data_IF_412363408026
#
_entry.id   IF_412363408026
#
_cell.length_a   1.000
_cell.length_b   1.000
_cell.length_c   1.000
_cell.angle_alpha   90.00
_cell.angle_beta   90.00
_cell.angle_gamma   90.00
#
_symmetry.space_group_name_H-M   'P 1'
#
loop_
_entity.id
_entity.type
_entity.pdbx_description
1 polymer ?
#
# COMPACT_ATOMS: atom_id res chain seq x y z
N UNK A 1 16.55 14.76 21.57
CA UNK A 1 15.60 13.91 21.81
C UNK A 1 13.74 14.78 21.95
N UNK A 2 12.86 14.45 20.68
CA UNK A 2 12.02 14.87 20.44
C UNK A 2 10.93 13.92 21.24
N UNK A 3 10.02 14.17 21.99
CA UNK A 3 8.97 13.30 22.49
C UNK A 3 7.75 13.41 22.28
N UNK A 4 6.62 12.57 22.50
CA UNK A 4 5.26 12.23 22.51
C UNK A 4 4.69 12.50 21.62
N UNK A 5 3.87 11.07 21.23
CA UNK A 5 2.76 10.45 21.89
C UNK A 5 2.56 9.65 22.09
N UNK A 6 1.85 9.58 23.61
CA UNK A 6 1.23 8.45 24.21
C UNK A 6 -0.11 8.09 24.13
N UNK A 7 -0.77 6.93 23.20
CA UNK A 7 -1.88 6.72 22.86
C UNK A 7 -2.17 5.04 22.98
N UNK A 8 -2.07 4.15 23.61
CA UNK A 8 -3.37 3.90 24.57
C UNK A 8 -3.63 2.42 24.12
N UNK A 9 -3.26 1.34 24.80
CA UNK A 9 -3.78 0.36 24.93
C UNK A 9 -4.84 0.01 24.77
N UNK A 10 -5.48 -1.25 24.21
CA UNK A 10 -6.34 -2.54 23.96
C UNK A 10 -5.76 -3.48 23.81
N UNK A 11 -5.75 -4.58 24.61
CA UNK A 11 -5.83 -5.50 25.19
C UNK A 11 -7.04 -6.06 24.42
N UNK A 12 -7.02 -7.57 23.88
CA UNK A 12 -8.15 -8.81 23.99
C UNK A 12 -7.75 -9.27 22.62
N UNK A 13 -7.49 -10.86 23.28
CA UNK A 13 -7.11 -11.89 22.14
C UNK A 13 -9.07 -12.40 21.81
N UNK A 14 -8.90 -13.48 20.79
CA UNK A 14 -10.53 -14.45 20.73
C UNK A 14 -9.72 -15.28 19.86
N UNK A 15 -9.74 -16.51 20.39
CA UNK A 15 -9.81 -17.89 19.68
C UNK A 15 -9.90 -18.35 17.94
N UNK A 16 -9.15 -19.03 18.01
CA UNK A 16 -9.13 -20.20 16.66
C UNK A 16 -10.33 -20.14 15.63
N UNK A 17 -10.50 -20.69 14.78
CA UNK A 17 -11.38 -21.44 14.06
C UNK A 17 -10.28 -21.70 13.09
N UNK A 18 -10.69 -23.53 12.86
CA UNK A 18 -9.91 -23.85 11.98
C UNK A 18 -11.11 -24.20 10.67
N UNK A 19 -10.66 -23.87 9.51
CA UNK A 19 -11.65 -24.20 8.25
C UNK A 19 -11.08 -25.00 7.26
N UNK A 20 -12.02 -26.56 7.19
CA UNK A 20 -11.78 -27.56 5.56
C UNK A 20 -11.47 -27.00 4.65
N UNK A 21 -11.00 -27.66 3.91
CA UNK A 21 -10.40 -27.08 2.44
C UNK A 21 -11.73 -27.51 1.77
N UNK A 22 -12.14 -27.29 1.12
CA UNK A 22 -12.90 -27.28 -0.22
C UNK A 22 -12.23 -27.01 -1.69
N UNK A 23 -12.35 -28.22 -2.78
CA UNK A 23 -11.66 -28.35 -3.57
C UNK A 23 -11.55 -26.86 -4.62
N UNK A 24 -10.62 -26.80 -5.25
CA UNK A 24 -10.12 -26.17 -6.60
C UNK A 24 -10.03 -26.60 -7.85
N UNK A 25 -11.53 -26.37 -8.38
CA UNK A 25 -12.06 -26.52 -9.64
C UNK A 25 -10.62 -26.10 -10.99
N UNK A 26 -10.13 -27.75 -11.13
CA UNK A 26 -8.74 -27.48 -12.12
C UNK A 26 -9.35 -27.04 -13.70
N UNK A 27 -9.61 -25.57 -14.01
CA UNK A 27 -9.14 -25.41 -15.24
C UNK A 27 -8.80 -25.61 -16.20
N UNK A 28 -8.73 -26.31 -17.54
CA UNK A 28 -7.75 -27.04 -18.02
C UNK A 28 -6.98 -25.73 -19.04
N UNK A 29 -5.64 -25.68 -18.84
CA UNK A 29 -5.07 -24.36 -19.43
C UNK A 29 -5.00 -24.32 -20.98
N UNK A 30 -5.77 -23.59 -21.52
CA UNK A 30 -5.89 -22.92 -22.85
C UNK A 30 -3.94 -23.25 -23.46
N UNK A 31 -4.36 -23.86 -24.67
CA UNK A 31 -2.65 -24.75 -24.71
C UNK A 31 -1.67 -22.62 -25.48
N UNK A 32 -0.59 -22.09 -24.92
CA UNK A 32 0.28 -21.22 -24.58
C UNK A 32 0.54 -20.74 -26.30
N UNK A 33 0.30 -20.34 -27.08
CA UNK A 33 0.25 -19.66 -28.22
C UNK A 33 1.80 -20.10 -28.20
N UNK A 34 1.99 -20.59 -29.87
CA UNK A 34 3.89 -20.53 -30.15
C UNK A 34 4.66 -19.49 -30.19
N UNK A 35 5.77 -19.72 -29.63
CA UNK A 35 6.81 -18.29 -29.57
C UNK A 35 7.11 -17.93 -27.68
N UNK A 36 6.04 -17.85 -27.32
CA UNK A 36 6.44 -17.25 -25.58
C UNK A 36 7.67 -17.69 -25.70
N UNK A 37 8.28 -16.96 -24.77
CA UNK A 37 9.34 -18.08 -23.72
C UNK A 37 8.51 -17.47 -22.06
N UNK A 38 9.06 -18.19 -21.21
CA UNK A 38 9.00 -18.27 -19.75
C UNK A 38 9.42 -17.30 -19.95
N UNK A 39 9.15 -15.90 -18.98
CA UNK A 39 10.05 -15.16 -18.68
C UNK A 39 10.42 -15.37 -17.64
N UNK A 40 11.61 -15.76 -17.05
CA UNK A 40 12.40 -16.09 -15.67
C UNK A 40 11.15 -15.15 -14.48
N UNK A 41 10.43 -16.00 -13.58
CA UNK A 41 9.51 -15.90 -12.56
C UNK A 41 11.22 -14.74 -11.74
N UNK A 42 11.39 -13.44 -11.96
CA UNK A 42 12.45 -12.61 -11.63
C UNK A 42 12.13 -12.32 -9.90
N UNK A 43 12.88 -13.22 -9.26
CA UNK A 43 12.90 -13.43 -8.04
C UNK A 43 13.26 -11.93 -6.87
N UNK A 44 13.53 -10.78 -7.69
CA UNK A 44 13.81 -9.47 -7.47
C UNK A 44 13.57 -8.41 -8.12
N UNK A 45 12.06 -8.23 -8.05
CA UNK A 45 11.79 -6.65 -8.99
C UNK A 45 12.53 -5.51 -8.18
N UNK A 46 13.59 -5.35 -8.38
CA UNK A 46 14.05 -4.11 -7.89
C UNK A 46 12.75 -2.78 -8.01
N UNK A 47 12.68 -2.56 -6.84
CA UNK A 47 12.69 -1.07 -6.76
C UNK A 47 12.74 -0.21 -8.20
N UNK A 48 12.17 0.46 -9.35
CA UNK A 48 12.34 1.26 -10.14
C UNK A 48 12.97 2.82 -9.40
N UNK A 49 14.09 2.89 -8.85
CA UNK A 49 14.25 4.34 -8.45
C UNK A 49 14.14 5.26 -9.02
N UNK A 50 13.25 5.95 -9.36
CA UNK A 50 12.96 7.22 -10.40
C UNK A 50 13.38 8.32 -9.47
N UNK A 51 14.36 9.05 -9.83
CA UNK A 51 15.25 10.10 -9.19
C UNK A 51 14.16 11.00 -9.16
N UNK A 52 13.92 11.87 -8.19
CA UNK A 52 13.11 12.84 -8.10
C UNK A 52 14.27 14.21 -8.13
N UNK A 53 12.96 14.69 -9.19
CA UNK A 53 13.60 16.11 -9.59
C UNK A 53 13.61 17.24 -8.58
N UNK A 54 13.88 18.44 -8.47
CA UNK A 54 14.07 19.30 -7.63
C UNK A 54 12.63 20.16 -8.06
N UNK A 55 12.24 20.34 -6.94
CA UNK A 55 10.90 20.86 -6.49
C UNK A 55 9.24 19.24 -6.56
N UNK A 56 10.05 18.14 -6.87
CA UNK A 56 9.42 16.97 -6.32
C UNK A 56 8.78 17.23 -4.88
N UNK A 57 7.00 16.98 -4.33
CA UNK A 57 7.40 16.69 -2.50
C UNK A 57 7.94 15.61 -2.62
N UNK A 58 8.36 15.47 -1.40
CA UNK A 58 8.11 14.12 -0.11
C UNK A 58 6.97 13.51 0.29
N UNK A 59 7.11 12.25 -0.48
CA UNK A 59 5.66 11.21 -0.18
C UNK A 59 6.11 10.25 0.85
N UNK A 60 5.28 10.14 1.99
CA UNK A 60 5.42 9.08 2.92
C UNK A 60 4.22 8.19 2.92
N UNK A 61 4.56 7.09 2.18
CA UNK A 61 3.16 6.15 1.95
C UNK A 61 3.25 5.64 3.38
N UNK A 62 1.81 5.12 4.06
CA UNK A 62 1.75 4.25 5.11
C UNK A 62 -0.05 3.73 4.83
N UNK A 63 0.06 1.91 5.46
CA UNK A 63 -1.32 1.71 5.50
C UNK A 63 -1.60 1.92 6.85
N UNK A 64 -3.03 2.59 6.75
CA UNK A 64 -3.43 2.77 8.52
C UNK A 64 -5.40 1.86 8.39
N UNK A 65 -4.84 0.80 8.76
CA UNK A 65 -6.34 -0.56 8.75
C UNK A 65 -6.42 -0.66 7.40
N UNK A 66 -7.46 -0.58 7.03
CA UNK A 66 -7.58 -1.10 5.08
C UNK A 66 -7.40 0.23 4.19
N UNK A 67 -6.68 1.27 5.07
CA UNK A 67 -6.70 2.14 4.23
C UNK A 67 -4.98 2.42 3.54
N UNK A 68 -4.94 3.02 2.38
CA UNK A 68 -3.91 3.87 2.07
C UNK A 68 -3.82 5.05 2.17
N UNK A 69 -2.91 5.98 3.03
CA UNK A 69 -2.59 6.79 3.19
C UNK A 69 -1.20 7.36 2.61
N UNK A 70 -1.36 8.30 1.71
CA UNK A 70 -0.33 9.36 0.82
C UNK A 70 -0.20 10.27 1.17
N UNK A 71 1.03 10.85 2.46
CA UNK A 71 1.04 12.23 2.70
C UNK A 71 2.60 13.19 2.25
N UNK A 72 1.67 14.52 1.45
CA UNK A 72 2.91 15.03 0.71
C UNK A 72 3.32 15.92 1.33
N UNK A 73 4.64 16.08 1.27
CA UNK A 73 5.90 17.28 2.19
C UNK A 73 6.15 17.68 1.03
N UNK A 74 5.92 19.38 1.50
CA UNK A 74 6.76 20.39 0.24
C UNK A 74 7.78 21.37 1.93
N UNK A 75 8.84 21.62 1.29
CA UNK A 75 9.88 22.36 1.92
C UNK A 75 9.22 22.05 3.60
N UNK A 76 9.64 20.75 3.97
CA UNK A 76 8.92 20.16 5.06
C UNK A 76 7.81 20.76 5.98
N UNK A 77 6.53 21.38 5.10
CA UNK A 77 5.00 21.43 5.44
C UNK A 77 4.21 20.43 4.89
N UNK A 78 3.46 19.34 5.27
CA UNK A 78 2.91 18.66 4.78
C UNK A 78 1.54 19.70 4.32
N UNK A 79 1.42 19.55 3.00
CA UNK A 79 0.43 20.09 2.12
C UNK A 79 -0.92 19.53 1.74
N UNK A 80 -0.68 18.47 1.38
CA UNK A 80 -1.95 17.31 1.19
C UNK A 80 -1.63 16.08 1.48
N UNK A 81 -2.87 15.25 1.81
CA UNK A 81 -2.61 13.86 2.34
C UNK A 81 -3.89 13.38 1.44
N UNK A 82 -3.48 12.00 0.56
CA UNK A 82 -4.73 11.25 -0.12
C UNK A 82 -4.57 10.24 0.37
N UNK A 83 -5.81 9.37 1.01
CA UNK A 83 -6.44 8.70 1.43
C UNK A 83 -7.37 7.63 0.57
N UNK A 84 -6.75 6.57 0.14
CA UNK A 84 -7.25 5.37 -1.17
C UNK A 84 -7.88 4.33 0.11
N UNK A 85 -8.72 4.65 0.45
CA UNK A 85 -10.11 3.62 1.28
C UNK A 85 -10.38 1.97 0.52
N UNK A 86 -10.24 1.29 1.35
CA UNK A 86 -10.52 -0.26 0.91
C UNK A 86 -11.70 -0.23 0.25
N UNK A 87 -12.91 0.57 0.38
CA UNK A 87 -14.02 0.35 -0.50
C UNK A 87 -14.07 2.07 -0.53
N UNK A 88 -14.74 2.18 -1.89
CA UNK A 88 -14.82 3.68 -2.01
C UNK A 88 -14.02 4.50 -2.59
N UNK A 89 -14.23 5.60 -3.46
CA UNK A 89 -13.11 6.06 -4.05
C UNK A 89 -12.24 7.39 -2.92
N UNK A 90 -10.20 7.17 -3.73
CA UNK A 90 -9.64 7.91 -2.87
C UNK A 90 -10.64 9.26 -2.70
N UNK A 91 -10.06 10.34 -1.71
CA UNK A 91 -10.01 11.73 -1.24
C UNK A 91 -9.08 12.34 -0.91
N UNK A 92 -8.87 13.79 -0.92
CA UNK A 92 -7.69 14.22 -0.60
C UNK A 92 -8.40 15.45 0.59
N UNK A 93 -7.32 15.45 1.52
CA UNK A 93 -6.94 16.42 2.57
C UNK A 93 -5.93 17.11 2.56
N UNK A 94 -6.51 18.76 2.34
CA UNK A 94 -5.36 19.81 1.51
C UNK A 94 -5.56 21.16 2.42
N UNK A 95 -4.35 21.19 3.05
CA UNK A 95 -4.39 22.38 3.78
C UNK A 95 -4.38 23.58 2.94
N UNK A 96 -5.07 24.45 3.19
CA UNK A 96 -5.78 25.42 2.68
C UNK A 96 -5.08 27.00 3.30
N UNK A 97 -4.71 26.75 4.82
CA UNK A 97 -4.06 27.80 5.30
C UNK A 97 -2.44 27.84 5.72
N UNK A 98 -2.05 27.21 5.84
CA UNK A 98 -0.51 26.93 5.43
C UNK A 98 0.69 27.09 6.79
#
# INVERSE_FOLDING_TARGET
MPRLYPVLLILVGLSGLAIPGTGAAVTPAAPKPPGLVDVPDDEGAVPLIVPQGPGDPDISIRTEGENTIEQYTREGRVYMIKVTPRVGRPYYLIDNTG
#
